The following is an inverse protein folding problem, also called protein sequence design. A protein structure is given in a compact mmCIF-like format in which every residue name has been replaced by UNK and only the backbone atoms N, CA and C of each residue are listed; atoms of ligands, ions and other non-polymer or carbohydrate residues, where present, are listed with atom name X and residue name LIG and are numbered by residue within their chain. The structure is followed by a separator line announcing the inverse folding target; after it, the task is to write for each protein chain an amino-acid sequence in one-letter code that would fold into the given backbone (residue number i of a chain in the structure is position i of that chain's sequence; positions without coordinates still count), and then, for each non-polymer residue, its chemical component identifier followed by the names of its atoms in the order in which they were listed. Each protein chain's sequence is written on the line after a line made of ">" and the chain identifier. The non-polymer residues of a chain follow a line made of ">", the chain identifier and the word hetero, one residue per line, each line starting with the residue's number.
data_IF_164688188099
#
_entry.id   IF_164688188099
#
_cell.length_a   1.000
_cell.length_b   1.000
_cell.length_c   1.000
_cell.angle_alpha   90.00
_cell.angle_beta   90.00
_cell.angle_gamma   90.00
#
_symmetry.space_group_name_H-M   'P 1'
#
loop_
_entity.id
_entity.type
_entity.pdbx_description
1 polymer ?
#
# COMPACT_ATOMS: atom_id res chain seq x y z
N UNK A 1 6.27 8.94 9.58
CA UNK A 1 7.59 8.18 8.29
C UNK A 1 6.34 8.80 7.29
N UNK A 2 7.01 8.80 5.89
CA UNK A 2 6.52 9.58 5.02
C UNK A 2 5.70 8.51 4.27
N UNK A 3 4.88 8.53 4.29
CA UNK A 3 3.69 7.19 4.15
C UNK A 3 3.09 7.72 2.26
N UNK A 4 3.53 9.22 1.74
CA UNK A 4 3.00 9.84 1.32
C UNK A 4 4.25 9.77 -0.06
N UNK A 5 5.75 9.99 0.20
CA UNK A 5 6.59 9.79 -0.82
C UNK A 5 6.90 8.57 -0.60
N UNK A 6 7.23 7.42 0.39
CA UNK A 6 7.12 6.34 -0.27
C UNK A 6 5.87 5.86 -1.10
N UNK A 7 4.78 5.39 -0.55
CA UNK A 7 3.68 5.38 -2.07
C UNK A 7 3.87 6.13 -3.32
N UNK A 8 4.37 7.10 -3.50
CA UNK A 8 4.74 7.94 -4.73
C UNK A 8 5.84 6.98 -5.22
N UNK A 9 6.71 6.77 -4.89
CA UNK A 9 7.44 5.64 -5.52
C UNK A 9 7.42 4.76 -5.63
N UNK A 10 6.23 3.93 -5.55
CA UNK A 10 5.40 2.78 -5.20
C UNK A 10 4.82 2.87 -6.63
N UNK A 11 4.35 3.67 -6.59
CA UNK A 11 3.57 3.99 -7.79
C UNK A 11 4.33 4.06 -8.78
N UNK A 12 5.66 4.62 -9.30
CA UNK A 12 6.58 5.29 -9.92
C UNK A 12 7.08 3.35 -10.57
N UNK A 13 7.49 2.81 -9.27
CA UNK A 13 8.13 1.75 -9.77
C UNK A 13 7.04 0.19 -10.44
N UNK A 14 5.69 0.58 -10.60
CA UNK A 14 4.51 -0.13 -11.29
C UNK A 14 4.65 0.81 -12.55
N UNK A 15 4.59 1.78 -12.57
CA UNK A 15 4.30 2.80 -13.81
C UNK A 15 5.78 2.71 -14.80
N UNK A 16 6.52 2.31 -14.08
CA UNK A 16 8.14 1.69 -15.19
C UNK A 16 8.15 0.30 -15.15
N UNK A 17 7.13 -0.32 -14.92
CA UNK A 17 7.04 -1.79 -15.05
C UNK A 17 7.72 -2.88 -14.05
N UNK A 18 8.51 -2.45 -13.04
CA UNK A 18 9.27 -2.84 -12.11
C UNK A 18 8.54 -4.09 -11.23
N UNK A 19 7.52 -3.65 -11.21
CA UNK A 19 6.59 -4.56 -10.78
C UNK A 19 4.64 -4.60 -11.53
N UNK A 20 4.10 -5.42 -11.63
CA UNK A 20 2.75 -5.68 -11.86
C UNK A 20 1.83 -5.05 -11.20
N UNK A 21 1.89 -5.14 -9.70
CA UNK A 21 1.18 -4.71 -8.91
C UNK A 21 2.11 -4.31 -7.33
N UNK A 22 1.56 -3.37 -6.75
CA UNK A 22 1.86 -2.63 -5.45
C UNK A 22 0.72 -3.03 -4.46
N UNK A 23 1.49 -3.33 -3.24
CA UNK A 23 0.57 -2.97 -1.95
C UNK A 23 1.49 -2.89 -0.93
N UNK A 24 0.70 -3.13 0.62
CA UNK A 24 1.24 -3.20 1.77
C UNK A 24 0.95 -3.92 2.69
N UNK A 25 1.64 -4.15 3.41
CA UNK A 25 1.64 -5.21 4.87
C UNK A 25 1.62 -4.68 6.38
N UNK A 26 0.15 -5.09 7.01
CA UNK A 26 0.11 -4.39 8.79
C UNK A 26 -0.16 -3.05 8.27
N UNK A 27 -1.16 -2.75 7.78
CA UNK A 27 -1.72 -1.38 7.67
C UNK A 27 -2.86 -1.85 8.22
N UNK A 28 -3.40 -0.90 9.00
CA UNK A 28 -4.91 -0.70 9.94
C UNK A 28 -5.57 -0.29 9.01
N UNK A 29 -7.04 -0.09 9.45
CA UNK A 29 -7.98 0.47 8.40
C UNK A 29 -7.60 2.35 8.62
N UNK A 30 -7.28 3.04 9.78
CA UNK A 30 -6.56 4.13 9.58
C UNK A 30 -5.86 4.36 8.88
N UNK A 31 -4.81 3.61 8.48
CA UNK A 31 -3.34 3.80 7.33
C UNK A 31 -4.15 3.59 6.39
N UNK A 32 -4.76 2.57 5.98
CA UNK A 32 -5.23 2.12 4.67
C UNK A 32 -6.20 4.04 4.23
N UNK A 33 -7.16 4.28 5.04
CA UNK A 33 -7.80 5.29 4.56
C UNK A 33 -6.76 6.34 4.18
N UNK A 34 -5.89 6.51 5.14
CA UNK A 34 -4.93 7.90 4.43
C UNK A 34 -3.91 7.70 3.72
N UNK A 35 -3.54 6.74 3.09
CA UNK A 35 -2.88 6.19 1.73
C UNK A 35 -4.24 6.15 0.96
N UNK A 36 -5.55 5.62 0.83
CA UNK A 36 -6.37 6.28 -0.34
C UNK A 36 -7.32 7.21 -0.52
N UNK A 37 -6.90 8.01 0.21
CA UNK A 37 -6.94 9.68 -0.07
C UNK A 37 -6.04 10.37 -1.26
N UNK A 38 -4.72 9.70 -1.10
CA UNK A 38 -4.53 10.18 -2.07
C UNK A 38 -3.56 9.37 -3.26
N UNK A 39 -2.92 8.06 -3.09
CA UNK A 39 -2.76 7.10 -4.28
C UNK A 39 -3.92 7.24 -5.51
N UNK A 40 -3.17 7.28 -6.21
CA UNK A 40 -3.66 7.45 -7.73
C UNK A 40 -3.41 5.93 -8.33
N UNK A 41 -3.20 5.07 -7.90
CA UNK A 41 -2.86 3.94 -7.66
C UNK A 41 -3.32 2.96 -6.30
N UNK A 42 -4.41 2.37 -5.99
CA UNK A 42 -4.83 2.06 -4.86
C UNK A 42 -3.81 0.51 -4.73
N UNK A 43 -3.81 0.80 -3.33
CA UNK A 43 -3.02 -1.02 -3.26
C UNK A 43 -3.55 -1.86 -3.35
N UNK A 44 -3.29 -3.02 -4.01
CA UNK A 44 -3.85 -3.97 -4.58
C UNK A 44 -4.13 -4.78 -3.28
N UNK A 45 -3.17 -4.78 -2.41
CA UNK A 45 -3.28 -6.13 -1.24
C UNK A 45 -3.16 -5.15 -0.03
N UNK A 46 -3.28 -5.57 0.96
CA UNK A 46 -2.91 -5.43 2.75
C UNK A 46 -2.85 -6.79 3.37
N UNK A 47 -1.12 -7.11 3.15
CA UNK A 47 -0.88 -8.52 3.80
C UNK A 47 -0.88 -8.24 5.60
N UNK A 48 -1.85 -9.33 6.11
CA UNK A 48 -1.79 -9.21 7.67
C UNK A 48 -1.71 -10.19 8.48
N UNK A 49 -1.28 -10.40 9.37
CA UNK A 49 -1.20 -11.47 10.08
C UNK A 49 -2.10 -11.92 10.55
N UNK A 50 -2.94 -12.79 10.46
CA UNK A 50 -3.91 -13.75 10.56
C UNK A 50 -3.70 -15.25 11.14
N UNK A 51 -4.67 -15.61 11.88
CA UNK A 51 -4.48 -16.82 12.74
C UNK A 51 -5.75 -17.09 13.25
N UNK A 52 -6.00 -18.29 13.79
CA UNK A 52 -7.66 -18.34 14.82
C UNK A 52 -7.47 -17.94 16.31
N UNK A 53 -6.49 -16.73 16.63
CA UNK A 53 -6.44 -16.37 17.63
C UNK A 53 -6.56 -15.25 17.81
N UNK A 54 -6.27 -14.32 16.41
CA UNK A 54 -6.70 -12.75 15.87
C UNK A 54 -7.73 -12.53 15.39
#
# INVERSE_FOLDING_TARGET
>A
MDIKGVWTAMEECQTLGLTKSIGVSNFSCKKLADILAFAKIPPAVNQVCWNFLN
#
